data_IF_824348356487
#
_entry.id   IF_824348356487
#
_cell.length_a   1.000
_cell.length_b   1.000
_cell.length_c   1.000
_cell.angle_alpha   90.00
_cell.angle_beta   90.00
_cell.angle_gamma   90.00
#
_symmetry.space_group_name_H-M   'P 1'
#
loop_
_entity.id
_entity.type
_entity.pdbx_description
1 polymer ?
#
# COMPACT_ATOMS: atom_id res chain seq x y z
N UNK A 1 -19.26 -23.67 20.75
CA UNK A 1 -19.18 -24.12 18.73
C UNK A 1 -19.22 -22.63 18.69
N UNK A 2 -21.10 -22.51 18.48
CA UNK A 2 -21.27 -20.89 17.82
C UNK A 2 -20.66 -19.67 18.04
N UNK A 3 -19.82 -19.27 19.10
CA UNK A 3 -19.05 -18.75 19.38
C UNK A 3 -17.84 -17.93 18.56
N UNK A 4 -17.45 -19.63 18.18
CA UNK A 4 -15.75 -19.23 17.80
C UNK A 4 -16.23 -18.96 16.39
N UNK A 5 -17.28 -19.48 15.79
CA UNK A 5 -17.53 -18.72 14.02
C UNK A 5 -17.43 -17.61 14.02
N UNK A 6 -18.28 -16.45 15.01
CA UNK A 6 -18.31 -15.50 15.12
C UNK A 6 -16.77 -14.16 15.21
N UNK A 7 -15.99 -15.37 15.95
CA UNK A 7 -14.30 -14.60 16.01
C UNK A 7 -13.81 -14.82 15.04
N UNK A 8 -14.30 -16.21 14.29
CA UNK A 8 -13.17 -16.19 12.79
C UNK A 8 -13.48 -14.91 11.95
N UNK A 9 -15.17 -14.69 11.85
CA UNK A 9 -15.22 -13.72 10.72
C UNK A 9 -14.78 -12.68 10.71
N UNK A 10 -14.83 -12.06 12.53
CA UNK A 10 -14.06 -10.80 12.46
C UNK A 10 -12.28 -10.67 12.38
N UNK A 11 -11.88 -11.27 12.71
CA UNK A 11 -10.56 -11.81 12.48
C UNK A 11 -10.43 -11.54 10.92
N UNK A 12 -11.32 -11.80 9.95
CA UNK A 12 -10.88 -11.75 8.27
C UNK A 12 -11.35 -10.33 7.88
N UNK A 13 -12.35 -9.64 7.95
CA UNK A 13 -12.99 -8.16 7.83
C UNK A 13 -11.36 -7.24 8.20
N UNK A 14 -10.84 -7.59 9.33
CA UNK A 14 -9.54 -6.75 9.85
C UNK A 14 -8.72 -7.01 9.08
N UNK A 15 -8.42 -7.75 8.10
CA UNK A 15 -7.23 -7.91 7.45
C UNK A 15 -7.92 -7.14 6.37
N UNK A 16 -8.40 -7.51 5.35
CA UNK A 16 -8.59 -6.20 4.22
C UNK A 16 -8.81 -4.66 4.53
N UNK A 17 -8.77 -4.78 5.69
CA UNK A 17 -8.74 -2.72 6.12
C UNK A 17 -7.07 -2.25 6.07
N UNK A 18 -6.68 -3.52 7.17
CA UNK A 18 -5.22 -2.97 7.09
C UNK A 18 -4.70 -2.85 5.60
N UNK A 19 -4.92 -3.78 4.54
CA UNK A 19 -3.89 -3.87 3.41
C UNK A 19 -4.47 -2.75 2.63
N UNK A 20 -5.67 -2.37 2.75
CA UNK A 20 -6.17 -0.96 1.77
C UNK A 20 -5.10 0.07 2.45
N UNK A 21 -5.12 0.26 3.82
CA UNK A 21 -4.09 1.08 4.18
C UNK A 21 -2.92 1.34 4.50
N UNK A 22 -2.65 0.05 3.95
CA UNK A 22 -0.99 0.01 3.25
C UNK A 22 -0.83 0.31 2.35
N UNK A 23 -1.54 -0.05 1.38
CA UNK A 23 -1.47 0.05 -0.17
C UNK A 23 -1.57 1.47 -0.15
N UNK A 24 -2.95 2.22 0.75
CA UNK A 24 -2.75 3.74 0.21
C UNK A 24 -0.85 4.10 0.46
N UNK A 25 -0.25 3.94 1.84
CA UNK A 25 0.35 4.39 2.40
C UNK A 25 1.50 4.10 1.56
N UNK A 26 1.88 2.89 0.56
CA UNK A 26 2.90 2.42 0.01
C UNK A 26 3.01 3.12 -1.73
N UNK A 27 1.25 3.56 -1.94
CA UNK A 27 1.46 4.68 -3.21
C UNK A 27 1.99 5.74 -2.99
N UNK A 28 0.85 6.55 -1.73
CA UNK A 28 1.64 7.94 -1.44
C UNK A 28 3.38 8.07 -1.01
N UNK A 29 4.28 6.93 -0.39
CA UNK A 29 5.43 7.07 -0.18
C UNK A 29 6.17 6.97 -1.85
N UNK A 30 5.72 6.08 -3.07
CA UNK A 30 6.28 5.66 -3.99
C UNK A 30 5.68 7.29 -5.12
N UNK A 31 4.83 8.07 -4.42
CA UNK A 31 4.47 9.48 -5.06
C UNK A 31 5.34 10.06 -4.67
N UNK A 32 5.93 9.96 -3.51
CA UNK A 32 6.38 11.01 -2.63
C UNK A 32 8.22 10.88 -3.09
N UNK A 33 8.42 9.85 -3.28
CA UNK A 33 10.23 9.48 -3.80
C UNK A 33 10.36 9.71 -5.15
N UNK A 34 9.03 9.98 -5.73
CA UNK A 34 8.79 10.67 -7.60
C UNK A 34 9.29 12.37 -7.17
N UNK A 35 8.47 12.49 -6.54
CA UNK A 35 8.75 14.15 -5.77
C UNK A 35 10.15 14.46 -6.09
N UNK A 36 10.87 13.90 -4.74
CA UNK A 36 12.21 14.02 -4.37
C UNK A 36 13.16 13.72 -5.43
N UNK A 37 12.65 12.91 -6.35
CA UNK A 37 13.54 12.64 -7.58
C UNK A 37 13.51 13.44 -8.64
N UNK A 38 12.40 14.61 -8.60
CA UNK A 38 12.59 15.70 -9.77
C UNK A 38 13.26 16.72 -8.73
N UNK A 39 13.10 16.70 -7.61
CA UNK A 39 14.05 17.82 -6.51
C UNK A 39 15.49 17.40 -6.80
N UNK A 40 15.66 16.46 -7.41
CA UNK A 40 17.57 15.75 -7.49
C UNK A 40 17.82 15.21 -5.77
N UNK A 41 16.74 15.38 -4.72
CA UNK A 41 16.99 14.45 -3.54
C UNK A 41 16.79 13.15 -3.35
N UNK A 42 17.73 12.40 -3.78
CA UNK A 42 18.01 10.68 -4.74
C UNK A 42 17.89 10.08 -3.47
N UNK A 43 19.15 10.06 -2.50
CA UNK A 43 19.20 10.04 -1.40
C UNK A 43 17.70 9.55 -0.42
N UNK A 44 17.06 10.46 -0.20
CA UNK A 44 16.01 10.23 0.40
C UNK A 44 14.68 10.46 -0.59
N UNK A 45 14.77 10.00 -1.98
CA UNK A 45 14.06 9.19 -2.53
C UNK A 45 14.15 7.86 -2.61
N UNK A 46 15.41 7.63 -2.71
CA UNK A 46 15.40 5.86 -2.63
C UNK A 46 14.77 5.56 -0.92
N UNK A 47 15.55 6.25 -0.34
CA UNK A 47 14.90 5.65 1.40
C UNK A 47 13.05 5.64 1.38
N UNK A 48 12.93 6.74 0.57
CA UNK A 48 11.24 6.53 0.49
C UNK A 48 10.76 5.58 -0.08
N UNK A 49 11.13 5.74 -1.11
CA UNK A 49 10.88 4.26 -1.98
C UNK A 49 11.20 2.47 -1.37
N UNK A 50 12.03 2.50 -0.79
CA UNK A 50 12.49 1.24 0.02
C UNK A 50 11.78 1.34 1.45
N UNK A 51 11.40 2.08 1.76
CA UNK A 51 9.96 1.78 2.75
C UNK A 51 8.01 1.44 1.88
N UNK A 52 8.53 2.08 0.82
CA UNK A 52 7.21 1.36 0.22
C UNK A 52 7.46 0.05 -0.20
N UNK A 53 8.98 -0.39 -0.72
CA UNK A 53 8.72 -1.88 -1.36
C UNK A 53 8.68 -2.62 0.36
N UNK A 54 9.40 -2.14 1.53
CA UNK A 54 8.86 -2.70 2.53
C UNK A 54 7.42 -3.27 2.70
N UNK A 55 6.29 -2.34 3.04
CA UNK A 55 5.33 -2.64 2.99
C UNK A 55 4.63 -3.45 1.40
N UNK A 56 5.42 -3.55 0.23
CA UNK A 56 4.70 -4.51 -0.70
C UNK A 56 4.95 -5.64 -0.38
N UNK A 57 6.64 -6.00 0.07
CA UNK A 57 7.14 -6.95 0.49
C UNK A 57 6.14 -8.17 1.21
N UNK A 58 5.94 -7.51 2.40
CA UNK A 58 5.00 -8.22 3.33
C UNK A 58 3.61 -8.76 2.64
N UNK A 59 3.28 -8.30 1.54
CA UNK A 59 1.82 -9.00 0.96
C UNK A 59 2.24 -9.91 0.09
N UNK A 60 4.19 -9.82 -0.74
CA UNK A 60 4.50 -11.24 -1.54
C UNK A 60 4.63 -11.82 -0.79
N UNK A 61 5.05 -11.85 0.37
CA UNK A 61 5.64 -13.44 1.05
C UNK A 61 4.54 -13.80 1.74
N UNK A 62 3.19 -13.06 1.64
CA UNK A 62 1.92 -13.65 2.63
C UNK A 62 0.76 -14.43 0.85
N UNK A 63 1.69 -14.52 -0.43
CA UNK A 63 1.07 -14.38 -1.39
C UNK A 63 0.02 -13.52 -1.52
N UNK A 64 -0.65 -12.58 -1.19
CA UNK A 64 -1.19 -11.96 -1.39
C UNK A 64 -1.31 -10.48 -2.40
N UNK A 65 0.21 -10.72 -3.13
CA UNK A 65 0.32 -9.77 -3.67
C UNK A 65 -0.75 -9.44 -5.18
N UNK A 66 -1.33 -10.39 -5.36
CA UNK A 66 -2.20 -9.60 -6.43
C UNK A 66 -3.44 -8.64 -6.36
N UNK A 67 -4.34 -9.24 -4.53
CA UNK A 67 -5.21 -8.49 -4.02
C UNK A 67 -4.75 -6.79 -3.75
N UNK A 68 -3.27 -7.21 -3.16
CA UNK A 68 -2.71 -5.99 -2.92
C UNK A 68 -2.56 -4.66 -3.83
N UNK A 69 -2.16 -5.25 -5.20
CA UNK A 69 -1.69 -4.88 -6.21
C UNK A 69 -2.74 -3.73 -6.55
N UNK A 70 -4.12 -4.71 -6.48
CA UNK A 70 -5.53 -4.06 -7.47
C UNK A 70 -5.48 -2.79 -6.35
N UNK A 71 -5.35 -2.90 -4.64
CA UNK A 71 -5.17 -1.34 -4.19
C UNK A 71 -4.86 -0.76 -4.44
N UNK A 72 -3.25 -0.81 -4.61
CA UNK A 72 -2.29 0.38 -4.57
C UNK A 72 -2.64 0.80 -5.82
N UNK A 73 -2.60 0.19 -7.20
CA UNK A 73 -3.17 0.83 -8.41
C UNK A 73 -4.22 1.58 -8.23
N UNK A 74 -5.27 1.22 -7.68
CA UNK A 74 -6.55 2.47 -7.61
C UNK A 74 -6.20 3.86 -6.73
N UNK A 75 -5.08 3.67 -5.83
CA UNK A 75 -5.07 4.72 -5.13
C UNK A 75 -3.52 5.82 -6.01
N UNK A 76 -2.66 4.99 -6.36
CA UNK A 76 -1.50 5.66 -7.61
C UNK A 76 -2.65 6.42 -8.79
N UNK A 77 -2.87 5.62 -9.25
CA UNK A 77 -4.21 6.04 -10.25
C UNK A 77 -5.11 7.09 -10.34
N UNK A 78 -5.39 6.95 -8.72
CA UNK A 78 -6.56 8.21 -8.63
C UNK A 78 -5.63 9.66 -7.94
N UNK A 79 -4.57 9.87 -7.17
CA UNK A 79 -3.46 10.67 -7.23
C UNK A 79 -2.70 11.48 -8.39
N UNK A 80 -2.56 10.61 -9.50
CA UNK A 80 -2.39 10.94 -10.72
C UNK A 80 -3.36 11.71 -11.52
N UNK A 81 -4.54 11.61 -11.18
CA UNK A 81 -5.79 12.31 -11.85
C UNK A 81 -6.11 13.35 -11.04
N UNK A 82 -6.21 13.72 -9.72
CA UNK A 82 -6.58 14.51 -9.07
C UNK A 82 -4.97 15.67 -9.36
N UNK A 83 -4.23 15.64 -9.71
CA UNK A 83 -2.63 15.88 -10.17
C UNK A 83 -2.49 16.77 -11.83
N UNK A 84 -3.78 16.41 -12.35
CA UNK A 84 -3.78 16.64 -13.90
C UNK A 84 -4.83 17.75 -13.95
N UNK A 85 -5.40 18.56 -13.25
CA UNK A 85 -6.69 19.27 -13.11
C UNK A 85 -6.33 20.66 -12.27
#
# INVERSE_FOLDING_TARGET
MKYIIIVAIVLLTVSCSSMKSDAKKAASLVDKSIELSHELKFEKAEKTYLKAQEIINKYIEKDKATEFFEHFAAYRDKEKKQNAK
#
